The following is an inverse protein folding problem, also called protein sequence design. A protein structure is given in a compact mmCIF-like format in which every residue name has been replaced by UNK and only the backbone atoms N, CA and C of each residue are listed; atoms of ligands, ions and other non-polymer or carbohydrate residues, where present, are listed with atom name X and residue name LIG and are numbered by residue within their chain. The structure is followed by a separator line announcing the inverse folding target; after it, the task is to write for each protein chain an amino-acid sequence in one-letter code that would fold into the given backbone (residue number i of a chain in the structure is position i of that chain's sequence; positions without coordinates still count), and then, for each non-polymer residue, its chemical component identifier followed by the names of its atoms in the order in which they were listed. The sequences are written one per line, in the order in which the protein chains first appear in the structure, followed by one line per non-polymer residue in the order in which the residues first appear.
data_IF_220748465450
#
_entry.id   IF_220748465450
#
_cell.length_a   1.000
_cell.length_b   1.000
_cell.length_c   1.000
_cell.angle_alpha   90.00
_cell.angle_beta   90.00
_cell.angle_gamma   90.00
#
_symmetry.space_group_name_H-M   'P 1'
#
loop_
_entity.id
_entity.type
_entity.pdbx_description
1 polymer ?
#
# COMPACT_ATOMS: atom_id res chain seq x y z
N UNK A 1 -15.77 9.17 6.43
CA UNK A 1 -16.84 8.41 5.57
C UNK A 1 -15.76 7.45 4.55
N UNK A 2 -16.40 5.90 4.82
CA UNK A 2 -15.43 5.05 3.71
C UNK A 2 -16.24 4.97 2.36
N UNK A 3 -14.86 4.83 1.88
CA UNK A 3 -15.03 4.71 0.15
C UNK A 3 -14.75 2.94 -0.22
N UNK A 4 -15.72 2.67 -1.41
CA UNK A 4 -14.64 0.80 -1.60
C UNK A 4 -13.30 0.79 -2.01
N UNK A 5 -13.15 -0.31 -1.89
CA UNK A 5 -11.95 -0.64 -2.50
C UNK A 5 -12.05 -0.52 -4.06
N UNK A 6 -10.89 -0.72 -4.66
CA UNK A 6 -10.62 -0.92 -6.29
C UNK A 6 -10.24 -2.22 -6.64
N UNK A 7 -10.11 -3.30 -5.54
CA UNK A 7 -9.75 -4.86 -6.02
C UNK A 7 -9.66 -5.68 -6.97
N UNK A 8 -9.45 -5.06 -8.23
CA UNK A 8 -10.02 -5.83 -9.29
C UNK A 8 -10.49 -7.23 -9.32
N UNK A 9 -9.63 -7.98 -8.93
CA UNK A 9 -9.45 -9.48 -8.52
C UNK A 9 -10.71 -9.74 -8.32
N UNK A 10 -11.79 -9.08 -7.30
CA UNK A 10 -12.34 -9.08 -6.48
C UNK A 10 -13.54 -7.58 -6.95
N UNK A 11 -13.90 -8.12 -8.48
CA UNK A 11 -14.71 -6.85 -8.91
C UNK A 11 -15.77 -6.88 -8.37
N UNK A 12 -16.54 -5.66 -7.72
CA UNK A 12 -17.98 -6.05 -7.49
C UNK A 12 -19.12 -5.50 -8.56
N UNK A 13 -18.69 -5.52 -9.82
CA UNK A 13 -19.49 -5.21 -11.05
C UNK A 13 -18.90 -5.67 -12.23
N UNK A 14 -19.48 -6.30 -13.35
CA UNK A 14 -18.71 -6.75 -14.88
C UNK A 14 -18.75 -6.06 -15.36
N UNK A 15 -17.81 -4.96 -15.81
CA UNK A 15 -17.32 -4.05 -16.63
C UNK A 15 -16.29 -4.27 -17.26
N UNK A 16 -16.30 -3.94 -18.54
CA UNK A 16 -14.60 -3.23 -19.09
C UNK A 16 -13.58 -2.55 -18.99
N UNK A 17 -14.15 -1.45 -17.66
CA UNK A 17 -13.18 -0.72 -17.72
C UNK A 17 -13.24 -0.51 -15.95
N UNK A 18 -13.62 -1.43 -15.33
CA UNK A 18 -13.31 -1.53 -13.66
C UNK A 18 -12.49 -0.44 -13.14
N UNK A 19 -11.40 0.10 -13.19
CA UNK A 19 -11.08 1.04 -12.52
C UNK A 19 -11.40 2.02 -12.98
N UNK A 20 -12.15 3.00 -13.88
CA UNK A 20 -13.14 4.05 -13.89
C UNK A 20 -14.10 3.83 -13.34
N UNK A 21 -15.03 2.64 -13.13
CA UNK A 21 -16.04 2.13 -11.91
C UNK A 21 -15.90 2.06 -10.58
N UNK A 22 -14.88 1.68 -10.50
CA UNK A 22 -14.77 1.86 -9.29
C UNK A 22 -14.30 3.39 -8.46
N UNK A 23 -13.10 3.80 -9.43
CA UNK A 23 -13.21 5.48 -8.87
C UNK A 23 -14.86 6.23 -9.09
N UNK A 24 -15.53 6.19 -9.97
CA UNK A 24 -16.51 6.18 -9.86
C UNK A 24 -17.67 6.64 -8.46
N UNK A 25 -17.26 4.88 -7.84
CA UNK A 25 -18.04 4.79 -6.29
C UNK A 25 -17.58 5.63 -5.39
N UNK A 26 -16.55 6.61 -5.62
CA UNK A 26 -15.73 7.58 -5.01
C UNK A 26 -16.78 8.73 -4.94
N UNK A 27 -17.04 8.67 -6.40
CA UNK A 27 -18.13 9.95 -6.84
C UNK A 27 -19.50 9.51 -6.15
N UNK A 28 -19.91 8.81 -6.43
CA UNK A 28 -21.32 8.87 -5.59
C UNK A 28 -21.06 9.04 -3.90
N UNK A 29 -20.45 8.42 -3.10
CA UNK A 29 -20.15 8.56 -1.84
C UNK A 29 -20.02 10.90 -1.82
N UNK A 30 -19.24 11.12 -2.35
CA UNK A 30 -19.12 12.44 -2.49
C UNK A 30 -20.17 13.05 -2.99
N UNK A 31 -20.99 12.42 -3.83
CA UNK A 31 -22.73 12.86 -4.09
C UNK A 31 -23.23 13.10 -2.86
N UNK A 32 -22.91 11.68 -2.41
CA UNK A 32 -24.82 11.53 -1.35
C UNK A 32 -24.35 11.79 -0.43
N UNK A 33 -22.92 12.57 0.34
CA UNK A 33 -22.40 12.95 1.88
C UNK A 33 -22.64 14.47 1.08
N UNK A 34 -22.86 14.97 -0.25
CA UNK A 34 -22.85 16.05 -0.68
C UNK A 34 -21.54 16.82 -0.65
N UNK A 35 -21.09 17.30 -2.38
CA UNK A 35 -19.95 17.93 -2.33
C UNK A 35 -19.10 19.01 -1.11
N UNK A 36 -19.72 20.13 -1.14
CA UNK A 36 -19.42 20.83 -0.45
C UNK A 36 -19.21 20.76 0.88
N UNK A 37 -19.29 19.22 1.54
CA UNK A 37 -19.45 18.87 2.95
C UNK A 37 -17.69 17.90 3.28
N UNK A 38 -17.09 17.74 1.91
CA UNK A 38 -16.00 16.92 2.16
C UNK A 38 -14.86 17.76 1.27
N UNK A 39 -14.21 17.67 2.51
CA UNK A 39 -12.43 18.50 2.57
C UNK A 39 -11.50 17.63 1.71
N UNK A 40 -11.43 16.28 1.98
CA UNK A 40 -10.43 15.43 0.75
C UNK A 40 -10.40 13.93 1.17
N UNK A 41 -9.75 13.67 0.16
CA UNK A 41 -10.14 12.14 -0.11
C UNK A 41 -8.48 11.58 0.34
N UNK A 42 -8.54 10.66 1.43
CA UNK A 42 -7.36 9.91 1.76
C UNK A 42 -7.28 8.50 1.00
N UNK A 43 -6.07 8.13 0.65
CA UNK A 43 -6.02 6.77 -0.09
C UNK A 43 -4.21 6.45 0.10
N UNK A 44 -4.05 5.08 0.09
CA UNK A 44 -2.75 4.78 -0.33
C UNK A 44 -2.63 4.07 -1.20
N UNK A 45 -1.03 4.37 -2.16
CA UNK A 45 -1.06 4.08 -3.78
C UNK A 45 -1.02 2.67 -4.18
N UNK A 46 -1.01 2.01 -3.33
CA UNK A 46 -1.72 0.37 -3.22
C UNK A 46 -1.89 0.45 -1.94
N UNK A 47 -3.41 -0.30 -0.81
CA UNK A 47 -3.86 -0.36 0.11
C UNK A 47 -3.11 -1.63 0.81
N UNK A 48 -2.45 -1.27 1.49
CA UNK A 48 -1.85 -2.28 2.68
C UNK A 48 -2.75 -3.03 3.82
N UNK A 49 -3.69 -2.78 4.15
CA UNK A 49 -4.36 -3.69 5.25
C UNK A 49 -5.53 -4.31 4.11
N UNK A 50 -5.83 -4.11 3.46
CA UNK A 50 -6.99 -4.42 2.33
C UNK A 50 -6.06 -5.90 1.77
N UNK A 51 -4.67 -6.04 1.93
CA UNK A 51 -3.73 -7.25 1.38
C UNK A 51 -3.54 -6.94 -0.11
N UNK A 52 -2.73 -6.27 0.07
CA UNK A 52 -1.65 -5.35 -1.12
C UNK A 52 -2.41 -5.20 -2.32
N UNK A 53 -3.71 -4.27 -2.56
CA UNK A 53 -4.65 -3.90 -3.51
C UNK A 53 -3.79 -3.02 -4.28
N UNK A 54 -3.64 -3.29 -5.67
CA UNK A 54 -2.45 -2.65 -6.84
C UNK A 54 -4.12 -1.86 -7.25
N UNK A 55 -3.80 -0.58 -7.69
CA UNK A 55 -4.79 -0.18 -8.65
C UNK A 55 -5.22 -0.39 -9.56
N UNK A 56 -6.43 -0.89 -10.28
CA UNK A 56 -6.36 -0.88 -11.99
C UNK A 56 -6.48 -0.32 -12.02
N UNK A 57 -6.07 0.02 -13.96
CA UNK A 57 -5.83 0.84 -14.57
C UNK A 57 -6.99 2.24 -14.87
N UNK A 58 -6.60 3.04 -14.78
CA UNK A 58 -7.84 4.14 -15.11
C UNK A 58 -8.29 4.51 -13.84
N UNK A 59 -8.29 3.96 -12.45
CA UNK A 59 -8.60 4.48 -11.09
C UNK A 59 -7.67 5.40 -10.90
N UNK A 60 -6.65 5.95 -10.93
CA UNK A 60 -5.66 6.66 -10.74
C UNK A 60 -5.92 8.13 -11.53
N UNK A 61 -6.09 8.29 -12.57
CA UNK A 61 -6.37 9.40 -13.32
C UNK A 61 -8.29 9.74 -13.37
N UNK A 62 -9.15 8.59 -13.16
CA UNK A 62 -10.60 9.14 -12.81
C UNK A 62 -10.47 9.75 -10.85
N UNK A 63 -9.81 9.25 -10.46
CA UNK A 63 -9.47 9.73 -9.20
C UNK A 63 -9.68 11.28 -8.97
N UNK A 64 -8.23 11.72 -9.63
CA UNK A 64 -7.88 12.60 -9.42
C UNK A 64 -8.99 13.55 -10.73
N UNK A 65 -9.57 13.92 -11.35
CA UNK A 65 -10.72 14.18 -11.97
C UNK A 65 -11.44 14.53 -11.28
N UNK A 66 -12.21 12.99 -10.52
CA UNK A 66 -13.28 13.68 -9.38
C UNK A 66 -12.87 14.57 -8.26
N UNK A 67 -11.63 13.98 -7.73
CA UNK A 67 -11.32 15.61 -7.01
C UNK A 67 -11.44 17.09 -7.00
N UNK A 68 -10.55 16.67 -8.45
CA UNK A 68 -10.83 18.31 -8.88
C UNK A 68 -12.03 19.11 -9.50
N UNK A 69 -12.91 18.12 -9.48
CA UNK A 69 -13.87 17.87 -9.90
C UNK A 69 -15.22 19.13 -8.90
N UNK A 70 -14.88 18.50 -7.87
CA UNK A 70 -15.55 18.61 -6.09
C UNK A 70 -14.62 19.69 -5.56
N UNK A 71 -13.91 20.19 -6.05
CA UNK A 71 -13.10 20.84 -5.42
C UNK A 71 -12.41 19.88 -3.80
N UNK A 72 -12.25 18.74 -4.00
CA UNK A 72 -11.67 17.53 -2.54
C UNK A 72 -10.19 17.64 -3.06
N UNK A 73 -9.53 17.47 -1.97
CA UNK A 73 -8.34 17.98 -1.61
C UNK A 73 -7.63 16.29 -1.83
N UNK A 74 -6.70 15.50 -2.66
CA UNK A 74 -6.06 14.42 -2.54
C UNK A 74 -4.89 14.17 -1.63
N UNK A 75 -5.13 13.32 -0.40
CA UNK A 75 -4.29 12.94 0.28
C UNK A 75 -3.57 11.88 0.10
N UNK A 76 -2.16 11.25 -0.08
CA UNK A 76 -1.71 10.06 -0.22
C UNK A 76 -0.96 9.56 0.45
N UNK A 77 -1.70 8.51 1.52
CA UNK A 77 -1.05 8.08 2.37
C UNK A 77 0.00 7.02 2.13
N UNK A 78 1.36 7.31 1.96
CA UNK A 78 2.76 6.86 1.82
C UNK A 78 3.42 5.99 3.02
N UNK A 79 2.88 5.71 4.32
CA UNK A 79 3.25 4.89 5.27
C UNK A 79 3.87 3.98 4.85
N UNK A 80 3.00 3.07 4.10
CA UNK A 80 3.86 1.95 3.55
C UNK A 80 4.34 1.99 1.84
N UNK A 81 4.32 2.69 1.39
CA UNK A 81 4.52 2.24 -0.47
C UNK A 81 5.68 3.33 -0.49
N UNK A 82 5.71 4.44 0.39
CA UNK A 82 6.78 5.10 0.43
C UNK A 82 8.24 4.97 0.71
N UNK A 83 8.96 6.08 0.31
CA UNK A 83 10.86 5.62 0.24
C UNK A 83 10.91 4.20 -0.01
N UNK A 84 10.76 4.01 -0.80
CA UNK A 84 11.70 3.28 -2.05
C UNK A 84 10.93 1.61 -2.00
N UNK A 85 9.76 1.36 -0.83
CA UNK A 85 8.94 -0.20 -0.91
C UNK A 85 8.44 -0.32 -2.16
N UNK A 86 8.23 0.28 -3.07
CA UNK A 86 7.47 0.25 -4.35
C UNK A 86 8.19 0.26 -5.20
N UNK A 87 9.64 0.25 -5.51
CA UNK A 87 10.24 0.36 -6.33
C UNK A 87 10.93 2.14 -6.66
N UNK A 88 9.76 2.73 -6.84
CA UNK A 88 9.96 4.43 -6.60
C UNK A 88 10.24 4.80 -5.07
N UNK A 89 10.67 6.22 -5.19
CA UNK A 89 10.81 7.24 -3.91
C UNK A 89 9.40 6.54 -3.54
N UNK A 90 8.25 7.25 -4.36
CA UNK A 90 6.85 7.23 -3.66
C UNK A 90 5.72 6.19 -4.82
N UNK A 91 5.42 5.37 -4.01
CA UNK A 91 3.92 4.88 -4.37
C UNK A 91 3.15 5.43 -5.43
N UNK A 92 2.65 7.09 -5.35
CA UNK A 92 1.67 7.70 -6.44
C UNK A 92 2.66 8.09 -7.49
N UNK A 93 3.73 7.94 -7.68
CA UNK A 93 4.82 8.10 -8.90
C UNK A 93 4.67 6.79 -9.62
N UNK A 94 3.99 5.91 -9.38
CA UNK A 94 3.96 4.74 -10.58
C UNK A 94 2.17 4.79 -11.33
N UNK A 95 1.40 5.89 -10.67
CA UNK A 95 0.47 6.20 -11.23
C UNK A 95 -0.16 7.82 -11.58
N UNK A 96 1.17 8.43 -11.86
CA UNK A 96 1.15 9.95 -12.24
C UNK A 96 0.34 11.11 -11.59
N UNK A 97 0.03 10.68 -10.12
CA UNK A 97 -0.49 11.38 -9.14
C UNK A 97 -0.02 12.47 -8.99
N UNK A 98 -0.85 13.40 -8.69
CA UNK A 98 -0.14 14.55 -7.93
C UNK A 98 -1.28 15.28 -6.70
N UNK A 99 -0.18 14.79 -5.44
CA UNK A 99 -1.36 14.80 -4.27
C UNK A 99 -1.02 16.18 -3.56
N UNK A 100 -2.01 17.15 -2.91
CA UNK A 100 -2.31 17.87 -2.02
C UNK A 100 -1.31 17.59 -1.17
N UNK A 101 -1.16 16.01 -0.45
CA UNK A 101 -1.32 15.97 1.17
C UNK A 101 -0.16 14.58 0.72
N UNK A 102 1.01 14.65 1.39
CA UNK A 102 1.30 13.12 1.44
C UNK A 102 1.84 12.98 2.97
N UNK A 103 1.65 11.78 3.51
CA UNK A 103 1.71 11.44 4.94
C UNK A 103 2.72 10.35 4.54
N UNK A 104 4.01 9.72 5.51
CA UNK A 104 5.16 9.17 5.37
C UNK A 104 4.93 9.01 7.10
N UNK A 105 6.24 7.67 6.83
CA UNK A 105 6.62 7.22 8.52
C UNK A 105 7.74 6.05 8.08
N UNK A 106 7.38 4.82 8.80
CA UNK A 106 8.08 3.71 8.47
C UNK A 106 9.13 3.73 8.30
N UNK A 107 9.14 3.77 6.69
CA UNK A 107 10.34 3.60 5.99
C UNK A 107 11.28 4.74 5.62
N UNK A 108 10.59 5.64 6.26
CA UNK A 108 11.28 7.29 6.30
C UNK A 108 12.57 6.96 7.05
N UNK A 109 12.52 6.61 8.26
CA UNK A 109 14.32 6.02 8.98
C UNK A 109 14.16 4.85 9.35
N UNK A 110 13.83 3.90 8.27
CA UNK A 110 13.28 2.08 8.40
C UNK A 110 13.36 1.92 9.99
N UNK A 111 12.86 2.50 10.58
CA UNK A 111 12.54 1.91 12.08
C UNK A 111 13.32 2.29 12.77
N UNK A 112 14.92 2.89 12.34
CA UNK A 112 15.86 3.25 13.71
C UNK A 112 15.83 4.46 14.20
N UNK A 113 14.54 5.15 13.90
CA UNK A 113 13.97 6.70 15.10
C UNK A 113 12.76 6.64 14.60
N UNK A 114 11.82 7.38 15.76
CA UNK A 114 10.43 7.82 15.37
C UNK A 114 10.55 9.05 14.22
N UNK A 115 9.97 9.18 13.23
CA UNK A 115 9.48 10.05 12.49
C UNK A 115 8.03 9.68 11.79
N UNK A 116 7.60 10.84 11.74
CA UNK A 116 6.45 10.79 10.68
C UNK A 116 6.53 12.47 10.26
N UNK A 117 6.37 12.16 8.81
CA UNK A 117 5.80 13.62 8.20
C UNK A 117 4.51 13.75 7.61
N UNK A 118 3.68 14.92 6.78
CA UNK A 118 3.18 15.10 6.07
C UNK A 118 3.56 16.71 5.63
N UNK A 119 3.60 15.74 4.36
CA UNK A 119 4.30 17.18 3.46
C UNK A 119 2.82 17.92 2.74
N UNK A 120 3.04 19.30 2.13
CA UNK A 120 2.32 19.51 1.30
C UNK A 120 2.04 20.43 0.22
N UNK A 121 1.14 20.58 -0.95
CA UNK A 121 1.79 21.92 -1.74
C UNK A 121 1.98 23.07 -1.21
N UNK A 122 2.81 23.92 -1.80
CA UNK A 122 2.39 25.13 -1.71
C UNK A 122 1.08 25.61 -1.33
N UNK A 123 0.16 25.58 -2.45
CA UNK A 123 -1.07 26.24 -2.31
C UNK A 123 -1.83 25.77 -1.51
N UNK A 124 -1.78 24.40 -0.57
CA UNK A 124 -2.67 24.33 0.37
C UNK A 124 -1.80 24.92 1.48
N UNK A 125 -0.26 25.20 1.90
CA UNK A 125 -0.07 25.62 2.89
C UNK A 125 -0.40 26.91 2.97
N UNK A 126 -0.26 28.27 1.71
CA UNK A 126 -0.75 29.22 1.46
C UNK A 126 -1.98 29.56 2.52
N UNK A 127 -2.63 28.29 2.33
CA UNK A 127 -4.42 28.32 2.74
C UNK A 127 -4.60 29.04 4.54
N UNK A 128 -3.35 28.55 5.06
CA UNK A 128 -2.92 28.42 6.60
C UNK A 128 -2.49 29.60 6.84
N UNK A 129 -2.33 30.50 5.55
CA UNK A 129 -1.69 32.13 6.04
C UNK A 129 -2.38 32.97 5.10
N UNK A 130 -3.56 33.30 5.02
CA UNK A 130 -4.27 33.82 4.16
C UNK A 130 -4.66 34.88 4.34
N UNK A 131 -4.67 35.79 5.63
CA UNK A 131 -5.31 36.35 6.43
C UNK A 131 -3.78 37.05 7.37
N UNK A 132 -2.94 37.67 7.02
CA UNK A 132 -1.67 37.89 7.83
C UNK A 132 -1.90 38.97 9.01
N UNK A 133 -3.36 39.60 8.79
CA UNK A 133 -3.24 41.03 9.84
C UNK A 133 -4.04 40.43 11.29
N UNK A 134 -4.87 38.90 10.47
CA UNK A 134 -5.48 38.38 11.68
C UNK A 134 -3.98 37.73 12.48
N UNK A 135 -3.90 38.19 14.49
CA UNK A 135 -3.40 37.47 14.81
C UNK A 135 -3.78 36.30 15.03
N UNK A 136 -4.88 35.67 15.20
CA UNK A 136 -5.32 34.14 15.23
C UNK A 136 -4.91 33.71 13.79
N UNK A 137 -4.94 33.95 13.17
CA UNK A 137 -4.30 33.02 11.71
C UNK A 137 -3.32 32.83 11.57
N UNK A 138 -2.75 31.62 12.35
CA UNK A 138 -1.47 30.54 12.61
C UNK A 138 -1.83 29.03 12.62
N UNK A 139 -0.94 27.92 12.37
CA UNK A 139 -0.90 26.75 12.69
C UNK A 139 -0.89 26.80 14.03
N UNK A 140 -1.82 25.67 14.67
CA UNK A 140 -1.92 25.75 15.77
C UNK A 140 -1.23 24.13 16.32
N UNK A 141 -1.40 23.14 15.39
CA UNK A 141 -1.11 22.01 15.69
C UNK A 141 0.59 21.91 16.42
N UNK A 142 0.53 21.30 17.11
CA UNK A 142 2.27 20.75 17.40
C UNK A 142 2.17 19.79 17.86
N UNK A 143 3.03 18.57 17.49
CA UNK A 143 3.36 17.83 18.53
C UNK A 143 4.36 18.12 19.47
N UNK A 144 3.90 17.36 21.15
CA UNK A 144 5.63 17.75 22.18
C UNK A 144 7.46 17.54 21.13
N UNK A 145 7.39 16.60 20.30
CA UNK A 145 8.80 15.91 19.61
C UNK A 145 8.54 16.54 18.39
N UNK A 146 7.65 17.82 18.05
CA UNK A 146 7.68 18.53 16.96
C UNK A 146 9.12 19.26 16.80
N UNK A 147 10.08 18.82 15.51
CA UNK A 147 11.55 19.96 15.29
C UNK A 147 12.31 18.78 16.19
N UNK A 148 12.09 17.31 17.09
CA UNK A 148 13.21 16.61 16.88
C UNK A 148 14.20 16.71 16.32
N UNK A 149 15.53 16.75 16.24
CA UNK A 149 16.34 16.33 14.95
C UNK A 149 16.61 14.74 15.25
N UNK A 150 16.59 13.75 16.53
CA UNK A 150 16.89 12.43 15.74
C UNK A 150 16.15 11.54 14.91
N UNK A 151 14.73 11.68 14.54
CA UNK A 151 13.98 11.40 13.33
C UNK A 151 14.99 11.83 12.42
N UNK A 152 14.51 13.04 11.82
CA UNK A 152 14.89 13.72 10.52
C UNK A 152 16.66 13.35 10.31
N UNK A 153 17.74 13.10 11.28
CA UNK A 153 18.98 13.00 11.05
C UNK A 153 19.03 11.15 11.03
N UNK A 154 18.21 10.65 11.28
CA UNK A 154 17.71 9.01 11.07
C UNK A 154 17.47 8.68 9.60
N UNK A 155 16.62 9.99 9.35
CA UNK A 155 16.14 9.79 7.96
C UNK A 155 16.94 10.05 6.65
N UNK A 156 17.80 10.95 7.26
CA UNK A 156 18.46 11.80 6.16
C UNK A 156 19.62 10.65 5.74
N UNK A 157 20.74 9.29 6.67
CA UNK A 157 21.16 9.04 6.32
C UNK A 157 20.52 7.97 5.46
N UNK A 158 18.95 7.12 5.95
CA UNK A 158 18.47 6.06 5.56
C UNK A 158 18.33 6.81 3.93
N UNK A 159 18.11 7.84 3.78
CA UNK A 159 17.91 7.89 2.14
C UNK A 159 19.20 8.07 1.52
N UNK A 160 20.41 8.20 2.20
CA UNK A 160 21.67 8.39 1.55
C UNK A 160 22.00 6.54 1.30
N UNK A 161 21.38 6.14 2.53
CA UNK A 161 22.01 4.36 1.65
C UNK A 161 20.92 4.11 1.12
N UNK A 162 19.90 4.33 0.92
CA UNK A 162 19.24 4.03 -0.28
C UNK A 162 19.34 4.30 -1.52
N UNK A 163 20.32 5.64 -1.39
CA UNK A 163 20.93 6.12 -3.24
C UNK A 163 22.09 5.18 -3.85
N UNK A 164 23.18 5.04 -2.01
CA UNK A 164 24.40 4.76 -2.24
C UNK A 164 24.40 3.37 -2.34
N UNK A 165 22.95 2.34 -2.10
CA UNK A 165 22.91 0.95 -2.41
C UNK A 165 22.43 1.05 -3.69
N UNK A 166 21.86 1.75 -4.81
CA UNK A 166 20.73 1.77 -5.33
C UNK A 166 19.51 0.46 -5.28
N UNK A 167 18.99 0.63 -3.80
CA UNK A 167 18.11 0.43 -3.45
C UNK A 167 16.86 -0.27 -4.20
N UNK A 168 16.73 1.62 -4.51
CA UNK A 168 15.28 0.93 -5.37
C UNK A 168 15.37 0.29 -7.05
N UNK A 169 16.63 0.04 -7.22
CA UNK A 169 16.78 -0.51 -8.01
C UNK A 169 16.86 -2.30 -7.98
N UNK A 170 17.18 -2.46 -6.95
CA UNK A 170 17.00 -3.80 -6.28
C UNK A 170 15.81 -4.49 -5.31
N UNK A 171 14.75 -3.11 -4.87
CA UNK A 171 13.54 -3.13 -4.87
C UNK A 171 12.76 -3.73 -6.06
N UNK A 172 12.97 -2.94 -7.19
CA UNK A 172 12.35 -3.93 -8.31
C UNK A 172 13.02 -4.67 -9.16
N UNK A 173 14.36 -5.23 -8.93
CA UNK A 173 14.52 -6.69 -9.44
C UNK A 173 13.68 -8.00 -8.63
N UNK A 174 14.29 -7.48 -7.40
CA UNK A 174 14.04 -8.77 -5.99
C UNK A 174 12.02 -8.75 -6.05
N UNK A 175 11.39 -7.60 -6.51
CA UNK A 175 9.92 -7.61 -6.44
C UNK A 175 9.46 -8.63 -7.82
N UNK A 176 10.39 -8.04 -9.00
CA UNK A 176 10.36 -8.93 -10.03
C UNK A 176 10.31 -10.62 -9.84
N UNK A 177 11.35 -10.89 -9.31
CA UNK A 177 11.74 -12.03 -8.53
C UNK A 177 10.50 -12.97 -7.88
N UNK A 178 10.20 -11.71 -6.48
CA UNK A 178 9.29 -12.04 -6.18
C UNK A 178 7.76 -12.16 -6.57
N UNK A 179 7.18 -11.61 -7.29
CA UNK A 179 6.15 -12.29 -8.19
C UNK A 179 6.23 -13.21 -9.35
N UNK A 180 7.27 -13.54 -9.76
CA UNK A 180 7.30 -14.75 -10.85
C UNK A 180 7.67 -15.86 -9.81
N UNK A 181 8.16 -15.81 -8.83
CA UNK A 181 8.12 -17.11 -7.93
C UNK A 181 6.85 -17.36 -7.47
N UNK A 182 5.81 -16.24 -6.71
CA UNK A 182 4.70 -16.39 -6.39
C UNK A 182 3.78 -16.90 -7.09
N UNK A 183 4.06 -16.25 -8.89
CA UNK A 183 3.03 -16.47 -9.75
C UNK A 183 3.40 -18.54 -10.12
N UNK A 184 4.47 -18.81 -10.32
CA UNK A 184 5.23 -20.26 -9.93
C UNK A 184 4.12 -21.18 -9.02
N UNK A 185 4.17 -20.81 -7.60
CA UNK A 185 3.85 -21.16 -6.83
C UNK A 185 1.84 -21.01 -6.77
N UNK A 186 1.76 -20.06 -7.76
CA UNK A 186 0.16 -20.21 -8.45
C UNK A 186 -0.26 -21.22 -9.08
N UNK A 187 0.50 -21.45 -10.29
CA UNK A 187 0.57 -22.67 -10.91
C UNK A 187 0.35 -23.93 -10.37
N UNK A 188 1.18 -24.25 -9.31
CA UNK A 188 2.18 -25.10 -8.63
C UNK A 188 0.53 -25.72 -7.46
N UNK A 189 0.14 -24.69 -7.10
CA UNK A 189 -1.16 -25.00 -5.53
C UNK A 189 -1.86 -23.99 -6.04
N UNK A 190 -3.25 -24.33 -6.23
CA UNK A 190 -4.53 -24.30 -6.51
C UNK A 190 -5.39 -23.74 -5.68
N UNK A 191 -5.23 -23.77 -4.15
CA UNK A 191 -5.50 -22.31 -3.38
C UNK A 191 -5.30 -21.14 -3.29
N UNK A 192 -3.95 -20.87 -4.17
CA UNK A 192 -3.19 -19.27 -4.65
C UNK A 192 -4.49 -19.03 -5.92
N UNK A 193 -5.35 -18.06 -5.30
CA UNK A 193 -6.42 -16.79 -6.35
C UNK A 193 -5.55 -16.02 -7.28
N UNK A 194 -4.90 -15.36 -6.36
CA UNK A 194 -4.38 -13.98 -6.78
C UNK A 194 -2.78 -13.84 -6.84
N UNK A 195 -2.42 -13.36 -7.46
CA UNK A 195 -0.73 -12.40 -7.52
C UNK A 195 -0.76 -11.32 -8.04
N UNK A 196 -0.04 -10.63 -6.65
CA UNK A 196 -0.33 -8.93 -6.93
C UNK A 196 1.22 -8.36 -6.12
N UNK A 197 0.86 -7.08 -6.53
CA UNK A 197 2.14 -6.44 -6.42
C UNK A 197 3.15 -6.00 -6.94
N UNK A 198 3.80 -4.65 -5.84
CA UNK A 198 4.69 -3.47 -6.90
C UNK A 198 6.07 -3.54 -5.98
N UNK A 199 6.96 -3.64 -6.40
CA UNK A 199 8.61 -4.18 -6.03
C UNK A 199 8.75 -4.89 -4.96
N UNK A 200 9.22 -4.68 -3.51
CA UNK A 200 8.94 -5.33 -2.44
C UNK A 200 7.98 -4.97 -1.97
N UNK A 201 6.34 -4.92 -2.74
CA UNK A 201 5.76 -5.37 -1.77
C UNK A 201 4.12 -5.92 -2.25
N UNK A 202 4.10 -7.22 -2.13
CA UNK A 202 3.38 -8.30 -2.40
C UNK A 202 2.43 -9.30 -2.00
N UNK A 203 1.63 -9.84 -2.54
CA UNK A 203 0.34 -10.50 -1.75
C UNK A 203 0.57 -11.66 -2.48
N UNK A 204 0.05 -13.03 -1.87
CA UNK A 204 -0.54 -13.88 -2.69
C UNK A 204 -2.25 -14.25 -1.89
N UNK A 205 -3.25 -14.13 -2.55
CA UNK A 205 -4.77 -14.37 -1.88
C UNK A 205 -4.75 -15.98 -1.98
N UNK A 206 -5.35 -16.34 -1.04
CA UNK A 206 -5.77 -17.78 -0.91
C UNK A 206 -7.51 -17.82 -0.75
N UNK A 207 -7.74 -18.94 -1.85
CA UNK A 207 -8.97 -18.71 -1.83
C UNK A 207 -9.30 -21.07 -2.02
N UNK A 208 -10.29 -20.93 -1.42
CA UNK A 208 -10.84 -22.53 -1.95
C UNK A 208 -11.43 -23.04 -3.23
N UNK A 209 -12.00 -22.03 -3.95
CA UNK A 209 -11.76 -22.61 -5.34
C UNK A 209 -11.51 -20.95 -6.42
N UNK A 210 -10.74 -20.56 -7.01
CA UNK A 210 -10.37 -20.00 -7.72
C UNK A 210 -12.07 -19.37 -9.06
N UNK A 211 -12.71 -20.33 -9.36
CA UNK A 211 -13.95 -19.45 -10.18
C UNK A 211 -14.71 -19.14 -9.33
N UNK A 212 -15.21 -18.93 -8.05
CA UNK A 212 -15.87 -18.88 -7.25
C UNK A 212 -15.18 -17.32 -6.01
N UNK A 213 -13.85 -17.69 -5.98
CA UNK A 213 -13.00 -16.76 -5.40
C UNK A 213 -13.09 -17.15 -4.42
N UNK A 214 -14.08 -18.03 -3.54
CA UNK A 214 -14.29 -18.13 -1.90
C UNK A 214 -13.19 -18.10 -1.54
N UNK A 215 -12.82 -17.05 -0.45
CA UNK A 215 -11.77 -16.99 0.37
C UNK A 215 -11.39 -18.62 1.64
N UNK A 216 -10.87 -18.66 1.34
CA UNK A 216 -10.02 -19.80 2.39
C UNK A 216 -10.21 -19.64 4.14
N UNK A 217 -10.14 -20.84 4.44
CA UNK A 217 -10.85 -20.16 5.97
C UNK A 217 -9.95 -19.51 6.92
N UNK A 218 -9.71 -18.58 7.50
CA UNK A 218 -8.49 -18.14 8.02
C UNK A 218 -7.24 -19.00 9.14
N UNK A 219 -8.13 -19.80 9.37
CA UNK A 219 -7.24 -20.68 10.62
C UNK A 219 -6.41 -21.27 9.56
N UNK A 220 -6.40 -21.57 8.21
CA UNK A 220 -5.60 -21.86 7.22
C UNK A 220 -4.51 -21.28 6.90
N UNK A 221 -5.04 -19.83 6.83
CA UNK A 221 -3.98 -18.99 6.28
C UNK A 221 -3.09 -18.47 7.50
N UNK A 222 -3.47 -18.92 9.01
CA UNK A 222 -2.88 -18.79 10.37
C UNK A 222 -1.68 -19.66 10.28
N UNK A 223 -2.52 -21.30 9.99
CA UNK A 223 -1.27 -22.52 9.93
C UNK A 223 -0.09 -22.25 8.82
N UNK A 224 -0.48 -21.86 7.07
CA UNK A 224 0.86 -21.39 6.81
C UNK A 224 1.62 -20.58 6.92
N UNK A 225 1.12 -19.06 7.77
CA UNK A 225 2.18 -18.28 8.29
C UNK A 225 2.99 -19.08 9.66
N UNK A 226 1.86 -19.94 10.52
CA UNK A 226 2.92 -20.31 11.03
C UNK A 226 3.80 -21.08 10.96
N UNK A 227 3.65 -22.29 9.75
CA UNK A 227 4.54 -23.37 9.24
C UNK A 227 5.79 -22.20 8.56
N UNK A 228 5.58 -21.48 7.98
CA UNK A 228 6.49 -20.68 7.29
C UNK A 228 7.85 -19.85 8.96
N UNK A 229 7.12 -19.42 9.77
CA UNK A 229 7.77 -19.54 10.96
C UNK A 229 8.62 -20.18 11.85
N UNK A 230 7.74 -21.31 11.54
CA UNK A 230 8.25 -22.67 12.26
C UNK A 230 9.89 -23.28 11.32
N UNK A 231 9.77 -22.66 10.01
CA UNK A 231 11.03 -22.67 8.86
C UNK A 231 12.00 -21.91 9.04
N UNK A 232 12.04 -20.65 10.27
CA UNK A 232 12.75 -19.42 10.02
C UNK A 232 12.23 -18.29 9.56
N UNK A 233 11.11 -18.11 8.40
CA UNK A 233 10.58 -17.26 7.98
C UNK A 233 9.76 -16.37 7.92
N UNK A 234 9.26 -15.47 8.72
CA UNK A 234 8.59 -15.00 9.14
C UNK A 234 7.69 -13.73 7.92
N UNK A 235 6.17 -14.11 7.67
CA UNK A 235 5.08 -13.95 6.73
C UNK A 235 3.99 -12.90 7.12
N UNK A 236 3.79 -12.18 6.37
CA UNK A 236 2.21 -11.64 7.03
C UNK A 236 1.28 -12.26 6.63
N UNK A 237 0.00 -11.67 7.22
CA UNK A 237 -1.33 -11.47 5.91
C UNK A 237 -1.79 -10.90 6.29
N UNK A 238 -3.22 -10.29 5.76
CA UNK A 238 -4.22 -9.68 5.99
C UNK A 238 -4.37 -9.34 7.36
N UNK A 239 -4.79 -8.43 7.72
CA UNK A 239 -4.78 -8.00 9.37
C UNK A 239 -6.77 -7.35 9.24
N UNK A 240 -8.00 -8.06 8.95
CA UNK A 240 -9.08 -7.56 8.37
C UNK A 240 -9.58 -6.51 8.40
N UNK A 241 -8.72 -5.85 7.67
CA UNK A 241 -8.85 -4.95 6.91
C UNK A 241 -10.30 -4.54 6.13
N UNK A 242 -10.47 -5.71 5.79
CA UNK A 242 -11.48 -6.13 4.68
C UNK A 242 -12.92 -7.01 5.53
N UNK A 243 -13.88 -6.94 5.73
CA UNK A 243 -14.42 -8.13 6.06
C UNK A 243 -14.66 -9.37 5.60
N UNK A 244 -14.40 -10.00 6.09
CA UNK A 244 -14.54 -11.45 5.49
C UNK A 244 -13.09 -11.84 4.51
N UNK A 245 -12.51 -11.10 3.86
CA UNK A 245 -11.36 -11.50 3.33
C UNK A 245 -9.65 -11.13 4.07
N UNK A 246 -9.85 -12.51 4.98
CA UNK A 246 -8.51 -12.54 5.97
C UNK A 246 -7.93 -13.73 5.13
N UNK A 247 -7.36 -13.46 3.91
CA UNK A 247 -6.94 -14.91 3.30
C UNK A 247 -5.81 -14.26 2.26
N UNK A 248 -5.15 -13.19 2.21
CA UNK A 248 -3.76 -13.29 1.62
C UNK A 248 -2.46 -12.88 2.62
N UNK A 249 -1.95 -13.79 2.10
CA UNK A 249 -0.48 -13.66 2.63
C UNK A 249 0.52 -12.50 2.28
N UNK A 250 1.21 -11.81 2.51
CA UNK A 250 1.95 -10.51 2.76
C UNK A 250 3.21 -10.24 2.74
N UNK A 251 3.63 -10.06 1.67
CA UNK A 251 5.07 -10.09 1.77
C UNK A 251 6.10 -8.54 1.50
N UNK A 252 6.57 -8.27 2.96
CA UNK A 252 7.40 -7.06 2.37
C UNK A 252 8.69 -7.54 3.46
N UNK A 253 9.63 -8.01 2.88
CA UNK A 253 11.11 -8.17 2.80
C UNK A 253 11.68 -6.68 2.86
N UNK A 254 12.83 -6.55 3.61
CA UNK A 254 13.69 -5.57 3.57
C UNK A 254 14.30 -5.02 2.26
N UNK A 255 14.75 -3.66 2.03
CA UNK A 255 15.15 -2.98 0.29
C UNK A 255 16.05 -3.86 0.33
N UNK A 256 16.83 -4.49 1.34
CA UNK A 256 18.47 -4.87 1.11
C UNK A 256 18.42 -6.39 0.34
N UNK A 257 16.86 -6.99 0.60
CA UNK A 257 17.00 -8.69 0.12
C UNK A 257 17.82 -8.80 -1.00
N UNK A 258 17.89 -10.03 -0.98
CA UNK A 258 18.80 -10.89 -1.88
C UNK A 258 18.09 -11.95 -2.92
N UNK A 259 18.77 -11.99 -3.91
CA UNK A 259 18.03 -13.07 -4.52
C UNK A 259 17.93 -14.41 -3.87
N UNK A 260 18.52 -14.83 -2.92
CA UNK A 260 18.17 -16.23 -1.98
C UNK A 260 17.50 -15.61 -1.03
N UNK A 261 17.40 -14.56 -0.33
CA UNK A 261 16.48 -14.57 0.72
C UNK A 261 15.19 -14.52 -0.02
N UNK A 262 14.77 -14.07 -1.12
CA UNK A 262 13.78 -14.44 -1.76
C UNK A 262 13.16 -15.67 -2.24
N UNK A 263 13.95 -16.60 -2.89
CA UNK A 263 14.19 -17.62 -3.03
C UNK A 263 13.80 -18.43 -1.65
N UNK A 264 14.71 -18.25 -0.88
CA UNK A 264 13.97 -18.63 0.92
C UNK A 264 12.82 -18.61 1.34
N UNK A 265 12.25 -17.15 1.15
CA UNK A 265 10.83 -17.13 1.57
C UNK A 265 10.02 -17.89 0.65
N UNK A 266 10.29 -17.94 -0.53
CA UNK A 266 9.11 -18.55 -1.81
C UNK A 266 9.05 -20.06 -1.17
N UNK A 267 10.21 -20.39 -1.09
CA UNK A 267 10.28 -22.04 -0.85
C UNK A 267 9.97 -22.61 0.52
N UNK A 268 9.77 -21.86 1.55
CA UNK A 268 9.23 -21.58 3.11
C UNK A 268 7.52 -21.70 2.80
N UNK A 269 7.42 -20.44 1.85
CA UNK A 269 5.93 -20.50 1.20
C UNK A 269 5.16 -21.82 0.64
N UNK A 270 6.34 -22.52 -0.18
CA UNK A 270 5.90 -23.89 -1.25
C UNK A 270 5.77 -24.85 0.36
N UNK A 271 6.48 -25.07 0.65
CA UNK A 271 6.28 -26.10 1.69
C UNK A 271 4.92 -26.59 3.11
N UNK A 272 5.06 -24.73 3.32
CA UNK A 272 3.39 -24.30 4.01
C UNK A 272 2.60 -24.88 3.38
N UNK A 273 2.60 -24.30 2.12
CA UNK A 273 1.08 -24.61 1.07
C UNK A 273 0.74 -25.76 0.99
N UNK A 274 1.88 -26.75 0.75
CA UNK A 274 1.94 -28.61 0.35
C UNK A 274 1.41 -29.32 1.71
N UNK A 275 1.54 -28.69 3.22
CA UNK A 275 1.50 -29.39 4.26
C UNK A 275 0.03 -29.32 4.74
N UNK A 276 -1.11 -27.96 4.38
CA UNK A 276 -1.81 -26.96 4.58
C UNK A 276 -3.08 -27.11 4.19
N UNK A 277 -2.39 -27.63 2.69
CA UNK A 277 -3.84 -27.93 2.04
C UNK A 277 -3.62 -29.06 0.61
N UNK A 278 -2.73 -29.90 1.09
CA UNK A 278 -2.40 -31.37 0.85
C UNK A 278 -3.68 -32.26 1.23
#
# INVERSE_FOLDING_TARGET
VEVPHCLEYRAQDDTENYGEWAANQIEEVILREGPDTVGALCLEPVTAGGGVITPPEGYWQRVQEICKKYDVLLHIDEVVCGVGRTGKWFGYQHYGVKPDFVTMAKGVASGYAAIACMVTTEDVFQMFKDDAADPMNYFRDISTFGGCTAGPAAALENMAIIEEEDLLQNTNDMGARMIANLSALQDKHRVIGDVRGKGLFCGAELVADRETKEPVDEKKVQAVVADCMAQGVIIGATNRSVPGFNNTLCFSPALISTADDIDEITVAVDKALTKVFS
#
